data_IF_040352178685
#
_entry.id   IF_040352178685
#
_cell.length_a   1.000
_cell.length_b   1.000
_cell.length_c   1.000
_cell.angle_alpha   90.00
_cell.angle_beta   90.00
_cell.angle_gamma   90.00
#
_symmetry.space_group_name_H-M   'P 1'
#
loop_
_entity.id
_entity.type
_entity.pdbx_description
1 polymer ?
#
# COMPACT_ATOMS: atom_id res chain seq x y z
N UNK A 1 -7.01 23.13 -10.14
CA UNK A 1 -7.90 23.99 -9.00
C UNK A 1 -9.19 23.70 -8.95
N UNK A 2 -9.60 23.48 -10.10
CA UNK A 2 -11.16 22.34 -9.23
C UNK A 2 -10.56 21.41 -8.46
N UNK A 3 -9.39 20.38 -8.81
CA UNK A 3 -9.35 19.28 -7.91
C UNK A 3 -9.04 19.48 -7.28
N UNK A 4 -8.39 20.56 -6.26
CA UNK A 4 -8.25 20.97 -4.55
C UNK A 4 -9.25 21.36 -4.43
N UNK A 5 -10.22 22.20 -4.78
CA UNK A 5 -11.42 22.38 -4.07
C UNK A 5 -12.46 21.29 -3.86
N UNK A 6 -12.56 20.20 -5.31
CA UNK A 6 -13.42 19.18 -4.98
C UNK A 6 -12.87 18.27 -3.66
N UNK A 7 -11.16 18.21 -4.01
CA UNK A 7 -10.44 17.45 -2.59
C UNK A 7 -11.03 18.30 -0.91
N UNK A 8 -11.25 19.57 -0.87
CA UNK A 8 -11.23 20.04 0.11
C UNK A 8 -12.85 20.42 0.38
N UNK A 9 -14.21 19.78 -0.38
CA UNK A 9 -15.12 19.67 -0.23
C UNK A 9 -15.30 18.24 0.17
N UNK A 10 -14.55 17.32 0.52
CA UNK A 10 -14.60 16.17 0.84
C UNK A 10 -14.05 16.34 2.96
N UNK A 11 -13.53 17.43 3.24
CA UNK A 11 -13.69 17.43 4.12
C UNK A 11 -12.64 16.53 5.16
N UNK A 12 -13.36 15.32 5.24
CA UNK A 12 -13.01 14.34 6.29
C UNK A 12 -12.09 12.72 5.18
N UNK A 13 -11.00 12.28 5.31
CA UNK A 13 -10.48 11.23 4.70
C UNK A 13 -9.64 10.33 6.05
N UNK A 14 -9.70 9.18 5.28
CA UNK A 14 -8.78 8.35 6.71
C UNK A 14 -7.84 7.92 6.04
N UNK A 15 -5.99 7.40 6.13
CA UNK A 15 -5.28 7.02 6.16
C UNK A 15 -4.90 5.25 6.90
N UNK A 16 -5.28 4.45 5.75
CA UNK A 16 -4.82 3.08 6.30
C UNK A 16 -3.80 2.90 6.28
N UNK A 17 -2.88 2.89 7.11
CA UNK A 17 -1.66 2.10 7.36
C UNK A 17 -1.63 0.67 8.59
N UNK A 18 -1.62 0.07 6.71
CA UNK A 18 -1.60 -1.73 6.89
C UNK A 18 -0.48 -2.17 5.85
N UNK A 19 0.24 -2.90 6.42
CA UNK A 19 1.27 -3.81 5.37
C UNK A 19 2.06 -4.59 6.14
N UNK A 20 3.28 -5.42 5.18
CA UNK A 20 4.04 -6.43 6.48
C UNK A 20 4.34 -6.03 7.38
N UNK A 21 4.58 -4.65 7.62
CA UNK A 21 5.47 -4.07 8.48
C UNK A 21 4.24 -4.30 9.83
N UNK A 22 3.04 -4.81 9.60
CA UNK A 22 2.03 -5.22 11.15
C UNK A 22 1.97 -6.23 11.77
N UNK A 23 2.84 -7.24 11.30
CA UNK A 23 3.23 -8.21 11.44
C UNK A 23 4.36 -8.74 12.33
N UNK A 24 5.19 -7.40 12.22
CA UNK A 24 6.82 -7.52 12.50
C UNK A 24 6.46 -7.53 14.76
N UNK A 25 6.61 -8.72 15.18
CA UNK A 25 6.27 -8.89 16.70
C UNK A 25 7.09 -7.97 17.31
N UNK A 26 8.37 -7.51 17.22
CA UNK A 26 9.82 -7.00 17.38
C UNK A 26 9.73 -5.31 17.60
N UNK A 27 8.91 -4.78 16.53
CA UNK A 27 8.59 -3.85 16.73
C UNK A 27 9.51 -3.21 15.34
N UNK A 28 9.23 -2.50 14.62
CA UNK A 28 9.81 -2.22 12.81
C UNK A 28 10.62 -1.18 12.83
N UNK A 29 12.07 -1.48 12.50
CA UNK A 29 12.73 -0.61 12.92
C UNK A 29 12.97 -0.20 11.10
N UNK A 30 13.03 0.83 10.74
CA UNK A 30 13.67 1.76 9.86
C UNK A 30 14.21 0.76 8.43
N UNK A 31 15.00 0.30 9.20
CA UNK A 31 16.12 -0.84 7.98
C UNK A 31 15.74 -2.29 7.68
N UNK A 32 14.47 -2.77 8.17
CA UNK A 32 13.74 -3.79 8.57
C UNK A 32 13.34 -4.45 6.61
N UNK A 33 13.71 -5.73 6.40
CA UNK A 33 13.19 -6.20 5.56
C UNK A 33 12.58 -7.64 6.06
N UNK A 34 11.24 -7.41 6.48
CA UNK A 34 10.78 -8.58 7.33
C UNK A 34 10.26 -9.81 6.16
N UNK A 35 10.33 -11.10 5.77
CA UNK A 35 10.18 -11.96 5.17
C UNK A 35 8.38 -11.68 4.77
N UNK A 36 8.50 -12.01 3.58
CA UNK A 36 6.99 -11.83 3.00
C UNK A 36 5.92 -12.80 3.54
N UNK A 37 6.95 -14.24 4.11
CA UNK A 37 6.24 -15.34 5.18
C UNK A 37 5.28 -14.70 6.36
N UNK A 38 5.41 -13.70 6.34
CA UNK A 38 5.08 -12.96 7.57
C UNK A 38 3.64 -12.53 7.64
N UNK A 39 3.67 -12.20 6.09
CA UNK A 39 2.13 -11.55 5.54
C UNK A 39 1.19 -12.30 5.67
N UNK A 40 0.19 -12.68 6.76
CA UNK A 40 -1.00 -13.52 6.36
C UNK A 40 -2.00 -13.37 7.51
N UNK A 41 -2.87 -11.89 6.73
CA UNK A 41 -4.34 -11.53 7.47
C UNK A 41 -5.64 -12.44 6.98
N UNK A 42 -5.54 -13.55 7.90
CA UNK A 42 -6.33 -14.41 7.59
C UNK A 42 -8.08 -13.95 7.98
N UNK A 43 -8.13 -12.95 8.06
CA UNK A 43 -9.37 -12.27 8.85
C UNK A 43 -9.56 -10.75 7.60
N UNK A 44 -8.86 -10.59 6.83
CA UNK A 44 -8.82 -9.29 6.05
C UNK A 44 -9.91 -9.20 5.30
N UNK A 45 -10.60 -7.92 6.07
CA UNK A 45 -12.16 -7.79 5.28
C UNK A 45 -11.85 -6.47 5.20
N UNK A 46 -11.60 -5.81 3.77
CA UNK A 46 -11.65 -4.56 3.14
C UNK A 46 -13.42 -3.80 3.17
N UNK A 47 -14.30 -4.66 2.70
CA UNK A 47 -15.75 -4.11 3.44
C UNK A 47 -16.12 -3.61 4.76
N UNK A 48 -15.32 -4.22 5.83
CA UNK A 48 -15.49 -3.96 7.40
C UNK A 48 -14.19 -2.77 7.36
N UNK A 49 -13.50 -2.04 6.62
CA UNK A 49 -11.99 -0.99 6.85
C UNK A 49 -13.50 0.10 6.08
N UNK A 50 -13.67 -0.10 5.28
CA UNK A 50 -15.05 0.86 4.23
C UNK A 50 -15.96 1.05 5.24
N UNK A 51 -16.81 0.40 6.07
CA UNK A 51 -17.82 0.46 7.15
C UNK A 51 -17.54 1.42 8.06
N UNK A 52 -16.23 0.79 8.55
CA UNK A 52 -15.81 2.10 9.86
C UNK A 52 -15.70 3.51 9.38
N UNK A 53 -14.96 3.25 8.10
CA UNK A 53 -14.98 4.52 7.55
C UNK A 53 -16.29 5.55 7.53
N UNK A 54 -17.53 4.67 6.82
CA UNK A 54 -18.50 5.19 6.45
C UNK A 54 -18.78 6.17 8.44
N UNK A 55 -19.57 4.94 9.10
CA UNK A 55 -19.46 5.26 10.38
C UNK A 55 -19.12 6.54 11.16
N UNK A 56 -17.44 6.65 10.79
CA UNK A 56 -16.81 7.53 11.03
C UNK A 56 -16.73 9.09 10.30
N UNK A 57 -18.06 9.01 9.12
CA UNK A 57 -18.17 10.04 8.27
C UNK A 57 -17.34 10.64 7.18
N UNK A 58 -15.85 9.72 7.16
CA UNK A 58 -15.06 9.95 5.66
C UNK A 58 -15.63 9.88 4.29
N UNK A 59 -14.87 10.96 3.80
CA UNK A 59 -15.41 11.07 2.24
C UNK A 59 -14.84 10.24 1.10
N UNK A 60 -12.95 10.15 1.81
CA UNK A 60 -12.48 9.44 0.97
C UNK A 60 -11.29 8.75 2.41
N UNK A 61 -10.65 7.54 1.23
CA UNK A 61 -9.81 6.55 2.23
C UNK A 61 -8.78 6.62 1.31
N UNK A 62 -7.45 6.47 1.90
CA UNK A 62 -6.21 6.54 1.32
C UNK A 62 -5.43 4.77 1.78
N UNK A 63 -5.15 4.15 1.31
CA UNK A 63 -4.51 2.97 1.62
C UNK A 63 -2.83 3.00 1.30
N UNK A 64 -2.54 2.38 2.03
CA UNK A 64 -0.54 2.32 2.14
C UNK A 64 -0.47 0.87 1.11
N UNK A 65 -0.47 1.05 -0.46
CA UNK A 65 -0.08 0.51 -1.28
C UNK A 65 1.39 -0.58 -1.13
N UNK A 66 1.95 0.80 -0.92
CA UNK A 66 3.26 0.17 -0.59
C UNK A 66 4.90 0.96 0.66
N UNK A 67 5.65 0.66 1.59
CA UNK A 67 5.70 1.28 2.46
C UNK A 67 6.99 1.27 2.54
N UNK A 68 7.84 1.83 3.26
CA UNK A 68 9.55 1.66 3.40
C UNK A 68 10.18 0.80 3.63
N UNK A 69 9.66 -0.43 3.75
CA UNK A 69 10.01 -1.89 3.62
C UNK A 69 10.33 -2.61 1.94
N UNK A 70 9.44 -1.56 0.99
CA UNK A 70 8.97 -2.07 0.29
C UNK A 70 7.99 -3.22 -0.71
N UNK A 71 7.18 -3.46 0.68
CA UNK A 71 6.26 -5.05 0.19
C UNK A 71 5.01 -4.35 -0.21
N UNK A 72 4.63 -4.63 -1.34
CA UNK A 72 3.61 -4.66 -2.05
C UNK A 72 2.43 -5.49 -1.89
N UNK A 73 1.22 -4.97 -1.56
CA UNK A 73 0.27 -5.46 -1.09
C UNK A 73 -1.19 -6.24 -2.38
N UNK A 74 -0.18 -6.19 -3.48
CA UNK A 74 -1.06 -6.65 -4.74
C UNK A 74 0.28 -7.79 -5.74
N UNK A 75 -0.50 -8.10 -6.66
CA UNK A 75 0.17 -8.81 -7.58
C UNK A 75 1.14 -7.63 -8.65
N UNK A 76 2.03 -8.38 -8.71
CA UNK A 76 2.95 -7.39 -9.74
C UNK A 76 3.57 -8.06 -11.17
N UNK A 77 3.83 -8.00 -11.88
CA UNK A 77 4.58 -8.33 -13.39
C UNK A 77 5.77 -6.85 -13.33
N UNK A 78 5.84 -6.38 -12.66
CA UNK A 78 7.38 -5.56 -12.61
C UNK A 78 8.62 -5.71 -12.83
N UNK A 79 9.51 -5.67 -13.90
CA UNK A 79 10.82 -5.81 -14.04
C UNK A 79 11.48 -5.00 -13.78
N UNK A 80 12.32 -4.66 -13.72
CA UNK A 80 14.09 -3.82 -13.32
C UNK A 80 15.33 -4.01 -13.54
N UNK A 81 16.01 -3.31 -13.88
CA UNK A 81 17.66 -3.49 -13.93
C UNK A 81 17.72 -3.50 -12.66
N UNK A 82 19.33 -4.76 -11.67
CA UNK A 82 19.08 -4.89 -10.96
C UNK A 82 20.74 -4.16 -10.48
N UNK A 83 21.61 -4.05 -11.26
CA UNK A 83 22.84 -3.21 -11.37
C UNK A 83 23.24 -2.84 -12.67
N UNK A 84 24.39 -1.76 -12.83
CA UNK A 84 24.74 -1.23 -14.13
C UNK A 84 24.73 -2.12 -15.40
N UNK A 85 25.18 -2.97 -14.79
CA UNK A 85 25.38 -4.36 -16.30
C UNK A 85 23.99 -4.89 -16.66
N UNK A 86 22.84 -4.07 -16.64
CA UNK A 86 21.32 -4.23 -17.38
C UNK A 86 20.67 -5.49 -16.66
N UNK A 87 21.31 -6.22 -16.32
CA UNK A 87 20.50 -7.81 -15.98
C UNK A 87 19.01 -7.48 -15.14
N UNK A 88 17.97 -7.38 -15.86
CA UNK A 88 16.72 -7.22 -15.83
C UNK A 88 16.19 -8.13 -14.70
N UNK A 89 15.36 -7.88 -13.78
CA UNK A 89 14.70 -9.35 -12.68
C UNK A 89 13.37 -8.87 -12.27
N UNK A 90 13.03 -9.89 -11.61
CA UNK A 90 11.09 -9.91 -11.30
C UNK A 90 10.81 -8.90 -10.44
N UNK A 91 10.19 -8.00 -9.82
CA UNK A 91 9.92 -7.68 -8.39
C UNK A 91 9.75 -8.36 -7.63
N UNK A 92 10.11 -9.11 -6.84
CA UNK A 92 9.49 -10.64 -5.93
C UNK A 92 9.72 -9.74 -4.33
N UNK A 93 9.14 -8.65 -4.37
CA UNK A 93 8.77 -8.50 -2.73
C UNK A 93 7.35 -7.74 -2.58
N UNK A 94 6.15 -8.86 -3.01
CA UNK A 94 5.00 -8.42 -2.82
C UNK A 94 3.93 -10.00 -2.52
N UNK A 95 3.14 -9.92 -2.47
CA UNK A 95 1.76 -10.48 -1.85
C UNK A 95 2.15 -11.96 -2.72
N UNK A 96 2.63 -12.02 -3.71
CA UNK A 96 2.46 -13.06 -4.55
C UNK A 96 3.56 -14.09 -4.23
N UNK A 97 4.57 -13.86 -3.29
CA UNK A 97 5.49 -14.23 -2.39
C UNK A 97 5.51 -14.23 -0.89
N UNK A 98 3.74 -14.45 -0.52
CA UNK A 98 3.37 -14.75 0.83
C UNK A 98 2.34 -15.46 0.79
N UNK A 99 1.94 -16.27 1.97
CA UNK A 99 0.77 -17.14 2.07
C UNK A 99 -0.52 -16.23 1.26
N UNK A 100 -0.65 -15.25 1.20
CA UNK A 100 -1.42 -14.78 0.38
C UNK A 100 -1.47 -14.90 -1.34
N UNK A 101 -0.69 -15.73 -1.71
CA UNK A 101 -0.40 -16.06 -2.84
C UNK A 101 -1.74 -15.86 -3.58
N UNK A 102 -1.85 -15.09 -4.87
CA UNK A 102 -3.12 -14.67 -5.38
C UNK A 102 -4.23 -14.04 -5.27
N UNK A 103 -4.37 -13.41 -4.15
CA UNK A 103 -4.83 -11.98 -3.41
C UNK A 103 -4.12 -10.74 -4.22
N UNK A 104 -5.19 -9.99 -4.31
CA UNK A 104 -5.09 -8.31 -3.90
C UNK A 104 -6.20 -7.51 -3.45
N UNK A 105 -5.44 -7.03 -2.20
CA UNK A 105 -5.72 -6.06 -1.08
C UNK A 105 -5.86 -4.89 -1.76
N UNK A 106 -5.16 -4.18 -2.82
CA UNK A 106 -5.80 -2.92 -3.18
C UNK A 106 -6.62 -3.31 -3.80
N UNK A 107 -7.00 -4.12 -5.14
CA UNK A 107 -8.09 -4.52 -6.19
C UNK A 107 -9.24 -4.92 -4.80
N UNK A 108 -9.08 -5.50 -3.97
CA UNK A 108 -10.26 -5.62 -3.21
C UNK A 108 -10.61 -4.25 -2.12
N UNK A 109 -9.56 -3.45 -1.71
CA UNK A 109 -10.25 -2.22 -1.28
C UNK A 109 -10.96 -1.34 -1.88
N UNK A 110 -10.76 -1.28 -3.51
CA UNK A 110 -11.04 -0.51 -4.67
C UNK A 110 -12.61 -0.91 -4.73
N UNK A 111 -12.99 -2.40 -4.65
CA UNK A 111 -14.17 -2.48 -4.62
C UNK A 111 -15.24 -2.18 -3.74
N UNK A 112 -14.66 -2.16 -2.40
CA UNK A 112 -15.18 -2.07 -0.97
C UNK A 112 -15.40 -1.06 -1.05
N UNK A 113 -14.37 0.54 -1.47
CA UNK A 113 -14.71 1.78 -1.67
C UNK A 113 -15.72 1.91 -2.44
N UNK A 114 -15.79 1.64 -3.46
CA UNK A 114 -17.01 1.49 -4.63
C UNK A 114 -18.54 1.81 -4.27
N UNK A 115 -18.32 0.32 -3.97
CA UNK A 115 -19.78 -0.22 -3.53
C UNK A 115 -20.51 0.73 -2.74
N UNK A 116 -19.66 1.73 -1.69
CA UNK A 116 -20.07 2.72 -0.84
C UNK A 116 -19.57 3.52 -1.11
N UNK A 117 -19.16 4.19 -2.49
CA UNK A 117 -19.30 5.68 -3.01
C UNK A 117 -18.19 6.71 -2.32
N UNK A 118 -17.20 5.46 -1.57
CA UNK A 118 -15.84 6.56 -0.72
C UNK A 118 -14.94 6.57 -2.01
N UNK A 119 -14.27 8.14 -2.37
CA UNK A 119 -13.14 8.07 -3.06
C UNK A 119 -11.98 7.47 -2.43
N UNK A 120 -11.22 6.90 -3.42
CA UNK A 120 -9.96 6.01 -3.17
C UNK A 120 -8.57 6.82 -3.25
N UNK A 121 -7.42 6.67 -2.40
CA UNK A 121 -6.20 7.30 -3.06
C UNK A 121 -5.29 5.78 -2.21
N UNK A 122 -4.11 5.68 -2.95
CA UNK A 122 -3.15 5.17 -2.59
C UNK A 122 -1.82 5.96 -1.90
N UNK A 123 -1.17 5.54 -0.85
CA UNK A 123 0.22 5.99 -0.57
C UNK A 123 1.19 5.06 -1.11
N UNK A 124 2.27 5.37 -2.04
CA UNK A 124 3.38 4.61 -2.36
C UNK A 124 4.51 5.26 -2.26
N UNK A 125 5.20 4.69 -1.31
CA UNK A 125 6.83 4.90 -1.02
C UNK A 125 7.02 5.54 -2.35
N UNK A 126 8.05 6.39 -2.70
CA UNK A 126 9.62 6.51 -3.75
C UNK A 126 10.52 6.75 -3.08
N UNK A 127 10.22 7.79 -1.64
CA UNK A 127 11.71 7.78 -0.80
C UNK A 127 12.55 6.73 -0.24
N UNK A 128 11.63 5.11 0.12
CA UNK A 128 12.56 3.96 0.76
C UNK A 128 12.21 3.06 -0.12
N UNK A 129 12.87 2.44 -0.15
CA UNK A 129 12.71 0.92 -0.61
C UNK A 129 13.21 0.01 -0.20
N UNK A 130 13.72 -0.29 1.46
CA UNK A 130 14.55 -1.30 2.18
C UNK A 130 15.43 -2.78 0.89
N UNK A 131 13.69 -3.28 1.20
CA UNK A 131 13.96 -4.89 0.11
C UNK A 131 15.18 -3.91 -1.76
N UNK A 132 15.23 -3.02 -1.90
CA UNK A 132 15.81 -2.49 -3.10
C UNK A 132 17.16 -1.43 -2.81
N UNK A 133 17.51 -1.52 -1.45
CA UNK A 133 18.55 -0.65 -0.76
C UNK A 133 18.31 0.77 -1.24
N UNK A 134 17.40 1.16 -0.83
CA UNK A 134 16.92 3.13 -1.46
C UNK A 134 16.76 3.64 -0.47
N UNK A 135 17.33 4.80 0.43
CA UNK A 135 17.07 5.23 1.08
C UNK A 135 17.35 6.53 0.62
N UNK A 136 16.27 8.08 1.13
CA UNK A 136 16.44 9.34 0.88
C UNK A 136 16.41 9.61 -0.50
N UNK A 137 15.27 9.31 -0.91
CA UNK A 137 15.05 9.56 -2.45
C UNK A 137 14.07 10.83 -2.37
N UNK A 138 14.20 11.89 -3.28
CA UNK A 138 14.08 13.61 -3.30
C UNK A 138 12.24 13.32 -3.01
N UNK A 139 11.53 12.93 -3.34
CA UNK A 139 9.65 12.71 -3.73
C UNK A 139 9.18 11.73 -3.01
N UNK A 140 8.24 12.16 -2.05
CA UNK A 140 7.07 11.47 -1.57
C UNK A 140 5.66 11.71 -2.29
N UNK A 141 5.45 10.53 -2.53
CA UNK A 141 3.98 10.56 -3.59
C UNK A 141 2.56 9.93 -2.73
N UNK A 142 1.68 10.86 -2.72
CA UNK A 142 0.44 10.27 -2.14
C UNK A 142 -0.60 10.34 -3.68
N UNK A 143 -1.28 9.40 -4.28
CA UNK A 143 -2.05 9.25 -5.22
C UNK A 143 -2.79 9.15 -5.16
N UNK A 144 -4.19 10.39 -5.39
CA UNK A 144 -5.56 10.18 -5.15
C UNK A 144 -5.82 10.13 -7.04
N UNK A 145 -6.85 8.70 -6.14
CA UNK A 145 -7.59 8.74 -7.61
C UNK A 145 -8.95 9.37 -7.94
#
# INVERSE_FOLDING_TARGET
>A
ASEQLEWQAQELGVLIHFNLETFFADGFQYEDIPSPSLFNPYLLNTDNWVQTMIDFGAQYAVLVAKHGSGFLMAPTAVTFPLNPSGKIVPYNYAIDHSPMKGRDVLGEFINSCEKKQIRTGFYYTVVANNYLNVQNGFVCYIMFF
#
